data_IF_722373934081
#
_entry.id   IF_722373934081
#
_cell.length_a   1.000
_cell.length_b   1.000
_cell.length_c   1.000
_cell.angle_alpha   90.00
_cell.angle_beta   90.00
_cell.angle_gamma   90.00
#
_symmetry.space_group_name_H-M   'P 1'
#
loop_
_entity.id
_entity.type
_entity.pdbx_description
1 polymer ?
#
# COMPACT_ATOMS: atom_id res chain seq x y z
N UNK A 1 47.16 10.95 -40.86
CA UNK A 1 45.78 11.88 -40.47
C UNK A 1 44.38 11.26 -40.71
N UNK A 2 44.08 10.92 -38.76
CA UNK A 2 42.63 10.78 -38.75
C UNK A 2 41.84 11.96 -39.09
N UNK A 3 41.20 11.65 -40.01
CA UNK A 3 39.59 12.78 -40.05
C UNK A 3 38.89 12.45 -39.15
N UNK A 4 38.59 12.77 -38.11
CA UNK A 4 37.11 12.89 -37.23
C UNK A 4 36.19 13.72 -38.54
N UNK A 5 35.12 12.40 -39.12
CA UNK A 5 34.56 12.40 -39.24
C UNK A 5 33.27 13.05 -38.31
N UNK A 6 33.03 14.76 -38.28
CA UNK A 6 32.33 15.33 -37.59
C UNK A 6 30.97 14.76 -37.79
N UNK A 7 29.91 14.08 -37.70
CA UNK A 7 28.98 13.70 -38.01
C UNK A 7 28.19 14.89 -37.45
N UNK A 8 27.81 15.95 -37.80
CA UNK A 8 27.32 17.24 -37.24
C UNK A 8 25.55 16.50 -37.28
N UNK A 9 25.22 15.90 -35.67
CA UNK A 9 24.36 15.30 -35.56
C UNK A 9 22.54 16.19 -35.51
N UNK A 10 22.62 17.60 -35.33
CA UNK A 10 21.76 18.49 -35.54
C UNK A 10 22.20 19.44 -36.46
N UNK A 11 21.11 19.72 -37.87
CA UNK A 11 21.58 21.02 -38.17
C UNK A 11 21.24 22.44 -37.35
N UNK A 12 22.19 22.82 -37.24
CA UNK A 12 21.95 24.58 -36.39
C UNK A 12 20.49 25.33 -35.74
N UNK A 13 20.61 24.17 -34.57
CA UNK A 13 19.42 24.55 -33.77
C UNK A 13 20.23 25.27 -32.68
N UNK A 14 20.21 26.54 -32.33
CA UNK A 14 20.82 27.59 -30.98
C UNK A 14 19.72 26.48 -30.05
N UNK A 15 20.97 26.26 -29.01
CA UNK A 15 21.12 25.40 -28.03
C UNK A 15 19.83 25.91 -27.08
N UNK A 16 19.15 27.07 -26.86
CA UNK A 16 18.37 28.12 -26.10
C UNK A 16 17.24 27.78 -26.67
N UNK A 17 17.08 27.34 -27.93
CA UNK A 17 15.22 27.02 -28.88
C UNK A 17 15.47 25.21 -28.61
N UNK A 18 16.71 24.33 -28.20
CA UNK A 18 16.57 22.91 -28.08
C UNK A 18 16.29 22.84 -27.10
N UNK A 19 16.48 23.51 -25.98
CA UNK A 19 16.02 23.81 -24.02
C UNK A 19 14.68 24.32 -23.90
N UNK A 20 14.04 24.98 -24.91
CA UNK A 20 13.14 25.71 -24.44
C UNK A 20 11.64 24.71 -24.63
N UNK A 21 11.29 23.42 -25.07
CA UNK A 21 10.88 22.31 -24.82
C UNK A 21 11.07 21.87 -23.48
N UNK A 22 12.12 21.64 -23.07
CA UNK A 22 12.31 21.31 -20.93
C UNK A 22 11.86 22.13 -20.41
N UNK A 23 12.19 23.24 -20.86
CA UNK A 23 11.95 24.40 -19.63
C UNK A 23 10.46 24.33 -19.63
N UNK A 24 9.56 24.45 -20.55
CA UNK A 24 8.41 24.18 -20.55
C UNK A 24 7.24 22.92 -19.62
N UNK A 25 7.83 21.79 -19.83
CA UNK A 25 7.62 20.83 -19.19
C UNK A 25 7.94 20.78 -17.84
N UNK A 26 9.14 21.13 -17.61
CA UNK A 26 9.84 21.56 -16.11
C UNK A 26 8.75 22.57 -15.50
N UNK A 27 8.14 23.97 -16.26
CA UNK A 27 7.54 24.75 -15.57
C UNK A 27 6.08 24.20 -15.10
N UNK A 28 5.33 23.38 -15.95
CA UNK A 28 4.44 22.31 -15.50
C UNK A 28 4.57 21.53 -14.99
N UNK A 29 5.60 21.05 -14.34
CA UNK A 29 5.71 19.64 -13.46
C UNK A 29 6.33 20.38 -11.95
N UNK A 30 6.69 21.56 -12.26
CA UNK A 30 6.98 21.81 -10.82
C UNK A 30 5.78 22.71 -10.22
N UNK A 31 4.80 23.18 -11.25
CA UNK A 31 3.09 23.62 -10.65
C UNK A 31 2.64 22.74 -10.46
N UNK A 32 2.36 21.28 -10.73
CA UNK A 32 2.44 20.26 -10.19
C UNK A 32 2.00 19.88 -8.96
N UNK A 33 3.38 20.10 -9.20
CA UNK A 33 4.12 19.33 -7.65
C UNK A 33 3.67 20.61 -6.82
N UNK A 34 3.59 21.97 -6.80
CA UNK A 34 3.30 22.58 -5.70
C UNK A 34 1.57 22.80 -5.65
N UNK A 35 1.10 22.97 -6.95
CA UNK A 35 -0.30 23.16 -6.84
C UNK A 35 -1.40 21.45 -6.75
N UNK A 36 -0.47 20.21 -7.04
CA UNK A 36 -1.43 19.59 -6.52
C UNK A 36 -0.46 18.45 -5.43
N UNK A 37 0.21 18.01 -5.34
CA UNK A 37 1.03 17.14 -4.29
C UNK A 37 1.35 17.51 -3.37
N UNK A 38 1.98 18.50 -3.38
CA UNK A 38 2.33 19.34 -2.19
C UNK A 38 0.54 19.78 -1.01
N UNK A 39 0.38 20.91 -1.51
CA UNK A 39 -1.05 20.68 -1.39
C UNK A 39 -2.04 19.90 -0.90
N UNK A 40 -1.94 18.73 -1.52
CA UNK A 40 -3.09 17.73 -1.34
C UNK A 40 -2.26 16.87 0.25
N UNK A 41 -1.71 17.04 0.56
CA UNK A 41 -0.68 16.18 1.55
C UNK A 41 -0.74 17.31 2.69
N UNK A 42 -0.68 18.28 2.58
CA UNK A 42 -0.75 19.47 3.42
C UNK A 42 -2.02 19.45 3.86
N UNK A 43 -3.36 19.47 2.76
CA UNK A 43 -4.63 19.47 3.74
C UNK A 43 -4.93 18.25 3.95
N UNK A 44 -4.80 16.89 3.88
CA UNK A 44 -4.32 15.86 4.55
C UNK A 44 -4.10 15.50 5.93
N UNK A 45 -2.68 16.58 6.09
CA UNK A 45 -2.30 16.10 7.37
C UNK A 45 -3.12 17.16 8.14
N UNK A 46 -3.70 18.05 8.06
CA UNK A 46 -4.64 19.25 8.45
C UNK A 46 -5.79 18.63 8.89
N UNK A 47 -5.95 17.59 8.29
CA UNK A 47 -7.40 16.73 8.50
C UNK A 47 -8.28 17.27 7.86
N UNK A 48 -8.25 17.94 6.66
CA UNK A 48 -9.43 18.95 5.74
C UNK A 48 -9.82 17.77 5.40
N UNK A 49 -9.22 16.65 4.94
CA UNK A 49 -9.63 15.86 3.62
C UNK A 49 -10.85 15.26 4.50
N UNK A 50 -10.88 14.65 5.86
CA UNK A 50 -11.62 13.91 6.75
C UNK A 50 -12.78 15.00 6.72
N UNK A 51 -12.76 16.10 6.87
CA UNK A 51 -13.69 17.15 6.72
C UNK A 51 -15.02 16.94 5.67
N UNK A 52 -13.86 16.74 4.50
CA UNK A 52 -14.29 16.18 2.98
C UNK A 52 -15.63 14.91 3.69
N UNK A 53 -15.41 13.97 3.88
CA UNK A 53 -16.19 12.61 4.17
C UNK A 53 -17.23 13.01 5.22
N UNK A 54 -17.40 13.99 5.45
CA UNK A 54 -19.14 14.50 6.41
C UNK A 54 -19.71 14.93 5.29
N UNK A 55 -19.32 15.74 4.24
CA UNK A 55 -20.30 16.14 3.09
C UNK A 55 -20.50 15.39 2.44
N UNK A 56 -21.66 15.80 1.56
CA UNK A 56 -22.49 15.45 0.51
C UNK A 56 -21.16 14.81 -1.13
N UNK A 57 -20.18 15.21 -0.52
CA UNK A 57 -19.08 15.71 -1.83
C UNK A 57 -18.68 14.23 -2.32
N UNK A 58 -18.50 13.29 -3.35
CA UNK A 58 -18.50 12.14 -3.98
C UNK A 58 -16.86 12.20 -3.68
N UNK A 59 -16.08 11.11 -3.62
CA UNK A 59 -14.85 10.91 -4.06
C UNK A 59 -14.09 11.25 -5.61
N UNK A 60 -14.88 11.00 -6.13
CA UNK A 60 -14.57 11.92 -7.65
C UNK A 60 -14.77 12.39 -8.16
N UNK A 61 -15.51 14.12 -7.31
CA UNK A 61 -15.77 14.76 -7.09
C UNK A 61 -14.37 16.12 -6.84
N UNK A 62 -14.19 14.84 -5.80
CA UNK A 62 -12.70 15.83 -4.93
C UNK A 62 -11.99 15.57 -5.77
N UNK A 63 -11.72 14.53 -6.54
CA UNK A 63 -10.28 14.19 -7.26
C UNK A 63 -10.33 14.84 -8.68
N UNK A 64 -11.68 15.05 -9.15
CA UNK A 64 -11.51 15.81 -10.16
C UNK A 64 -11.06 17.24 -9.92
N UNK A 65 -12.20 17.45 -8.72
CA UNK A 65 -11.55 19.46 -8.42
C UNK A 65 -10.38 19.40 -8.73
N UNK A 66 -9.36 18.44 -7.67
CA UNK A 66 -7.67 18.90 -7.11
C UNK A 66 -7.44 18.57 -8.61
N UNK A 67 -7.43 17.61 -9.55
CA UNK A 67 -7.24 17.52 -10.62
C UNK A 67 -7.18 18.67 -12.12
N UNK A 68 -8.62 19.19 -11.57
CA UNK A 68 -8.56 20.12 -12.46
C UNK A 68 -8.17 21.07 -12.21
N UNK A 69 -8.04 21.65 -10.51
CA UNK A 69 -6.98 23.07 -10.26
C UNK A 69 -6.02 22.83 -10.12
N UNK A 70 -5.06 21.74 -10.35
CA UNK A 70 -3.86 21.52 -10.26
C UNK A 70 -3.11 21.94 -11.93
N UNK A 71 -4.36 21.25 -12.93
CA UNK A 71 -4.20 21.25 -14.55
C UNK A 71 -3.92 22.89 -14.60
N UNK A 72 -5.08 23.82 -14.05
CA UNK A 72 -5.08 25.30 -14.06
C UNK A 72 -4.07 25.89 -14.21
N UNK A 73 -3.40 25.71 -12.94
CA UNK A 73 -2.38 26.47 -12.72
C UNK A 73 -1.18 25.98 -13.47
N UNK A 74 -1.39 24.78 -13.76
CA UNK A 74 0.43 24.20 -14.28
C UNK A 74 0.13 24.59 -15.94
N UNK A 75 -1.30 24.99 -16.73
CA UNK A 75 -1.13 25.20 -17.76
C UNK A 75 -1.26 26.85 -18.06
N UNK A 76 -1.27 27.84 -16.85
CA UNK A 76 -0.71 28.97 -16.62
C UNK A 76 0.97 29.07 -16.86
N UNK A 77 1.23 28.33 -16.04
CA UNK A 77 2.96 28.30 -16.21
C UNK A 77 4.15 27.72 -17.65
N UNK A 78 2.98 26.78 -18.01
CA UNK A 78 3.08 26.63 -18.85
C UNK A 78 2.97 27.53 -19.81
N UNK A 79 1.80 27.63 -20.65
CA UNK A 79 1.83 29.13 -21.29
C UNK A 79 2.24 30.25 -20.99
N UNK A 80 2.81 30.60 -19.77
CA UNK A 80 3.95 31.96 -19.75
C UNK A 80 5.24 31.15 -20.36
N UNK A 81 5.83 30.17 -20.04
CA UNK A 81 7.24 30.11 -20.25
C UNK A 81 7.00 29.61 -21.86
N UNK A 82 5.85 29.60 -22.23
CA UNK A 82 5.92 28.95 -23.83
C UNK A 82 6.23 30.16 -24.65
N UNK A 83 5.18 31.09 -24.04
CA UNK A 83 5.36 33.06 -24.49
C UNK A 83 6.57 33.06 -24.80
N UNK A 84 6.79 33.87 -23.07
CA UNK A 84 8.26 34.27 -22.34
C UNK A 84 9.41 33.09 -23.63
N UNK A 85 9.55 31.91 -23.23
CA UNK A 85 10.96 31.28 -24.15
C UNK A 85 10.72 31.40 -25.21
N UNK A 86 9.70 31.26 -26.17
CA UNK A 86 9.89 31.50 -27.67
C UNK A 86 9.94 32.84 -28.03
N UNK A 87 9.96 33.89 -27.48
CA UNK A 87 10.35 35.21 -27.52
C UNK A 87 11.35 35.24 -27.07
N UNK A 88 12.59 34.84 -26.40
CA UNK A 88 13.64 34.92 -25.87
C UNK A 88 14.73 34.00 -26.85
N UNK A 89 13.99 33.25 -27.05
CA UNK A 89 14.52 31.42 -27.96
C UNK A 89 14.68 32.55 -29.41
N UNK A 90 14.02 33.23 -30.03
CA UNK A 90 13.67 33.85 -30.92
C UNK A 90 13.09 32.54 -32.08
N UNK A 91 11.89 32.00 -31.44
CA UNK A 91 11.16 30.74 -32.47
C UNK A 91 10.45 31.61 -33.32
N UNK A 92 10.92 31.08 -34.93
CA UNK A 92 9.65 31.72 -35.76
C UNK A 92 8.64 31.53 -35.70
N UNK A 93 8.21 33.25 -36.01
CA UNK A 93 6.62 33.38 -35.74
C UNK A 93 5.69 32.56 -35.02
N UNK A 94 6.22 32.97 -33.68
CA UNK A 94 5.59 33.05 -32.26
C UNK A 94 4.49 32.90 -32.00
N UNK A 95 3.65 33.74 -32.61
CA UNK A 95 2.15 34.20 -32.29
C UNK A 95 1.41 33.48 -33.56
N UNK A 96 2.04 32.86 -34.23
CA UNK A 96 1.12 32.24 -35.19
C UNK A 96 -0.30 31.36 -34.44
N UNK A 97 -1.23 31.22 -34.53
CA UNK A 97 -2.61 31.32 -33.55
C UNK A 97 -2.64 29.64 -34.01
N UNK A 98 -2.35 29.14 -34.92
CA UNK A 98 -2.59 27.38 -35.07
C UNK A 98 -1.49 27.06 -34.17
N UNK A 99 -0.31 27.76 -34.23
CA UNK A 99 0.72 26.75 -33.46
C UNK A 99 0.26 27.15 -32.23
N UNK A 100 0.11 28.04 -31.50
CA UNK A 100 -0.30 28.95 -29.93
C UNK A 100 -1.39 27.80 -29.63
N UNK A 101 -2.49 27.41 -30.71
CA UNK A 101 -3.61 26.59 -30.48
C UNK A 101 -2.73 24.95 -30.19
N UNK A 102 -2.26 24.65 -30.83
CA UNK A 102 -1.76 22.78 -30.57
C UNK A 102 -0.20 22.77 -29.61
N UNK A 103 0.21 23.88 -29.29
CA UNK A 103 1.19 24.19 -28.29
C UNK A 103 0.00 23.89 -26.43
N UNK A 104 -1.15 25.11 -26.77
CA UNK A 104 -1.79 24.67 -25.47
C UNK A 104 -2.78 23.51 -25.48
N UNK A 105 -2.78 23.12 -26.59
CA UNK A 105 -3.58 21.64 -26.18
C UNK A 105 -2.55 20.80 -25.82
N UNK A 106 -1.17 20.56 -26.32
CA UNK A 106 -0.28 19.46 -25.82
C UNK A 106 0.09 20.06 -23.90
N UNK A 107 -0.22 21.27 -23.78
CA UNK A 107 0.11 22.15 -22.59
C UNK A 107 -0.59 21.12 -21.56
N UNK A 108 -2.12 21.17 -21.98
CA UNK A 108 -3.27 20.75 -21.47
C UNK A 108 -3.45 19.62 -20.97
N UNK A 109 -2.85 18.76 -22.22
CA UNK A 109 -2.83 17.44 -21.59
C UNK A 109 -1.82 17.10 -21.15
N UNK A 110 -0.45 17.69 -21.45
CA UNK A 110 0.92 17.30 -20.28
C UNK A 110 0.59 17.48 -18.79
N UNK A 111 -0.23 18.92 -19.13
CA UNK A 111 -0.59 19.35 -17.15
C UNK A 111 -1.27 18.40 -16.94
N UNK A 112 -2.46 17.56 -17.76
CA UNK A 112 -3.40 16.81 -17.05
C UNK A 112 -2.31 15.26 -16.64
N UNK A 113 -1.75 14.75 -17.39
CA UNK A 113 -1.21 13.58 -17.54
C UNK A 113 -0.20 13.60 -16.19
N UNK A 114 0.80 14.88 -15.69
CA UNK A 114 1.54 15.24 -14.53
C UNK A 114 0.99 15.12 -13.86
N UNK A 115 -0.39 15.92 -13.51
CA UNK A 115 -0.95 15.98 -12.20
C UNK A 115 -1.82 14.63 -11.96
N UNK A 116 -2.39 13.87 -12.73
CA UNK A 116 -2.69 12.67 -12.54
C UNK A 116 -1.68 11.76 -11.80
N UNK A 117 -0.67 11.86 -12.34
CA UNK A 117 0.79 11.09 -12.01
C UNK A 117 1.31 11.46 -10.59
N UNK A 118 1.15 12.49 -10.44
CA UNK A 118 1.37 12.71 -8.88
C UNK A 118 0.70 12.47 -8.02
N UNK A 119 -0.75 13.01 -7.99
CA UNK A 119 -1.88 12.23 -7.35
C UNK A 119 -1.57 10.51 -6.77
N UNK A 120 -1.29 9.97 -8.37
CA UNK A 120 -1.37 8.65 -7.77
C UNK A 120 -0.04 8.22 -6.58
N UNK A 121 1.27 9.02 -6.95
CA UNK A 121 2.43 8.90 -6.31
C UNK A 121 2.04 9.41 -4.94
N UNK A 122 1.27 10.21 -4.66
CA UNK A 122 1.40 10.99 -3.36
C UNK A 122 -0.06 10.60 -2.33
N UNK A 123 -0.78 9.79 -2.97
CA UNK A 123 -1.58 8.61 -2.15
C UNK A 123 -1.27 8.19 -1.00
N UNK A 124 -0.19 7.41 -1.21
CA UNK A 124 0.42 6.44 0.09
C UNK A 124 1.22 7.42 0.77
N UNK A 125 1.24 8.73 0.42
CA UNK A 125 2.05 9.49 1.58
C UNK A 125 1.58 10.18 1.93
N UNK A 126 1.91 9.99 3.75
CA UNK A 126 1.22 10.74 4.48
C UNK A 126 2.05 11.98 5.63
N UNK A 127 3.25 11.91 5.61
CA UNK A 127 4.41 12.84 6.12
C UNK A 127 4.23 14.40 4.90
N UNK A 128 4.31 15.50 5.49
CA UNK A 128 4.42 16.98 4.44
C UNK A 128 5.11 17.34 3.70
N UNK A 129 6.28 16.05 4.46
CA UNK A 129 7.94 16.93 4.24
C UNK A 129 8.12 15.96 3.11
N UNK A 130 8.14 14.97 3.01
CA UNK A 130 8.47 13.66 1.98
C UNK A 130 8.04 14.09 0.11
N UNK A 131 6.87 15.11 0.46
CA UNK A 131 6.68 15.57 -1.26
C UNK A 131 8.00 16.55 -1.64
N UNK A 132 8.69 17.07 -0.74
CA UNK A 132 9.54 17.80 -0.78
C UNK A 132 10.97 17.25 -1.23
N UNK A 133 11.32 16.13 -0.70
CA UNK A 133 12.06 15.18 -0.75
C UNK A 133 12.30 14.40 -2.56
N UNK A 134 10.81 13.88 -2.52
CA UNK A 134 10.77 13.25 -3.87
C UNK A 134 10.09 14.17 -4.69
N UNK A 135 10.52 15.58 -4.74
CA UNK A 135 10.17 16.61 -5.70
C UNK A 135 11.98 16.34 -6.48
N UNK A 136 12.62 16.60 -5.50
CA UNK A 136 13.90 16.39 -5.96
C UNK A 136 14.58 15.25 -6.61
N UNK A 137 13.87 14.00 -6.00
CA UNK A 137 14.31 12.79 -6.96
C UNK A 137 13.63 12.25 -8.45
N UNK A 138 12.33 12.85 -8.58
CA UNK A 138 11.66 12.74 -9.32
C UNK A 138 11.81 13.29 -10.36
N UNK A 139 12.34 15.00 -10.48
CA UNK A 139 12.96 16.16 -11.75
C UNK A 139 14.30 15.36 -12.00
N UNK A 140 14.93 14.79 -11.08
CA UNK A 140 16.18 14.13 -11.83
C UNK A 140 16.21 13.16 -12.48
N UNK A 141 15.16 12.09 -12.23
CA UNK A 141 14.97 10.73 -12.66
C UNK A 141 13.75 11.04 -13.92
N UNK A 142 12.86 11.95 -13.95
CA UNK A 142 11.80 12.35 -15.00
C UNK A 142 12.76 13.53 -15.67
N UNK A 143 13.13 14.22 -15.43
CA UNK A 143 13.63 15.75 -16.86
C UNK A 143 15.10 15.00 -16.98
N UNK A 144 15.56 14.37 -16.62
CA UNK A 144 16.94 14.23 -17.56
C UNK A 144 16.99 12.93 -19.08
N UNK A 145 16.12 11.92 -18.33
CA UNK A 145 15.75 10.87 -19.15
C UNK A 145 14.90 11.36 -20.73
N UNK A 146 14.28 12.29 -20.30
CA UNK A 146 12.87 13.27 -21.01
C UNK A 146 13.76 13.34 -22.44
N UNK A 147 14.83 13.48 -22.46
CA UNK A 147 15.68 14.30 -23.93
C UNK A 147 15.34 15.93 -23.86
N UNK A 148 15.11 16.57 -23.49
CA UNK A 148 15.18 18.22 -22.60
C UNK A 148 16.88 18.52 -23.10
N UNK A 149 17.45 18.17 -22.29
CA UNK A 149 19.11 18.93 -21.94
C UNK A 149 19.86 17.70 -23.13
N UNK A 150 19.30 16.92 -23.05
CA UNK A 150 20.34 15.56 -24.41
C UNK A 150 19.35 14.76 -25.13
N UNK A 151 19.94 14.26 -26.58
CA UNK A 151 19.30 13.48 -27.16
C UNK A 151 19.24 12.21 -26.49
N UNK A 152 17.96 11.27 -26.78
CA UNK A 152 17.68 10.31 -26.24
C UNK A 152 19.08 8.84 -26.99
N UNK A 153 19.18 9.36 -27.75
CA UNK A 153 19.89 8.44 -28.56
C UNK A 153 21.47 8.09 -28.06
N UNK A 154 21.78 9.32 -27.67
CA UNK A 154 23.56 8.99 -27.18
C UNK A 154 22.77 8.29 -25.49
N UNK A 155 22.04 7.97 -24.73
CA UNK A 155 21.41 7.59 -23.70
C UNK A 155 22.19 6.06 -23.43
N UNK A 156 22.75 5.36 -22.69
CA UNK A 156 22.61 3.82 -22.24
C UNK A 156 21.51 3.34 -22.34
N UNK A 157 21.17 1.84 -22.96
CA UNK A 157 20.02 1.17 -23.11
C UNK A 157 19.09 0.72 -21.53
N UNK A 158 19.92 1.28 -20.47
CA UNK A 158 19.05 1.04 -19.23
C UNK A 158 17.93 2.44 -19.26
N UNK A 159 18.99 3.57 -19.32
CA UNK A 159 18.24 4.88 -19.42
C UNK A 159 17.08 5.11 -20.39
N UNK A 160 17.07 4.49 -21.75
CA UNK A 160 16.49 4.69 -22.74
C UNK A 160 15.39 4.18 -22.30
N UNK A 161 15.12 2.75 -21.39
CA UNK A 161 13.78 1.74 -21.30
C UNK A 161 12.97 3.02 -20.12
N UNK A 162 13.84 3.97 -19.22
CA UNK A 162 12.96 4.82 -18.31
C UNK A 162 12.34 5.84 -19.35
N UNK A 163 13.52 6.25 -20.24
CA UNK A 163 12.72 7.77 -21.43
C UNK A 163 11.21 6.73 -21.80
N UNK A 164 11.27 5.41 -21.95
CA UNK A 164 9.97 4.94 -22.87
C UNK A 164 8.87 4.91 -22.11
N UNK A 165 9.10 4.95 -20.78
CA UNK A 165 7.79 5.34 -19.85
C UNK A 165 6.98 6.50 -18.81
N UNK A 166 8.78 7.25 -19.28
CA UNK A 166 8.72 8.48 -18.90
C UNK A 166 7.40 9.59 -19.70
N UNK A 167 5.94 10.00 -19.12
CA UNK A 167 5.33 11.16 -19.80
C UNK A 167 6.17 12.12 -19.85
N UNK A 168 7.09 13.08 -19.34
CA UNK A 168 8.52 13.76 -19.53
C UNK A 168 8.47 14.13 -21.24
N UNK A 169 9.57 12.27 -21.44
CA UNK A 169 9.46 12.35 -22.79
C UNK A 169 8.76 12.69 -24.17
N UNK A 170 7.52 12.31 -23.57
CA UNK A 170 6.12 12.36 -25.30
C UNK A 170 6.12 14.37 -24.89
N UNK A 171 5.81 14.43 -23.61
CA UNK A 171 5.42 15.75 -24.18
C UNK A 171 6.96 17.18 -24.41
N UNK A 172 8.07 16.35 -23.82
CA UNK A 172 9.14 17.29 -24.59
C UNK A 172 9.42 16.76 -26.14
N UNK A 173 8.94 15.58 -26.19
CA UNK A 173 9.24 15.31 -27.66
C UNK A 173 8.18 15.83 -28.70
N UNK A 174 6.85 16.16 -28.17
CA UNK A 174 5.68 16.95 -28.31
C UNK A 174 6.02 18.81 -28.70
N UNK A 175 6.48 19.40 -27.67
CA UNK A 175 7.27 20.86 -27.63
C UNK A 175 8.16 20.82 -28.32
N UNK A 176 9.19 19.88 -28.64
CA UNK A 176 10.20 19.79 -30.06
C UNK A 176 9.76 19.63 -31.07
N UNK A 177 8.31 19.18 -31.53
CA UNK A 177 8.07 19.39 -32.94
C UNK A 177 7.25 20.39 -33.33
N UNK A 178 6.48 20.86 -32.54
CA UNK A 178 5.51 22.15 -32.43
C UNK A 178 6.35 22.96 -32.21
N UNK A 179 7.38 23.24 -31.45
CA UNK A 179 8.30 24.51 -31.41
C UNK A 179 9.50 24.64 -32.50
N UNK A 180 9.82 23.56 -33.49
CA UNK A 180 11.37 23.74 -33.76
C UNK A 180 10.76 23.18 -35.12
N UNK A 181 9.92 22.38 -35.64
CA UNK A 181 9.88 22.20 -36.69
C UNK A 181 8.19 22.37 -37.14
N UNK A 182 7.03 23.61 -36.31
CA UNK A 182 6.06 23.65 -36.41
C UNK A 182 4.96 22.78 -37.40
N UNK A 183 4.81 21.65 -36.70
CA UNK A 183 4.63 20.29 -37.47
C UNK A 183 2.79 20.15 -36.89
N UNK A 184 2.47 19.57 -38.11
CA UNK A 184 0.66 19.49 -37.78
C UNK A 184 0.18 18.45 -36.48
N UNK A 185 -0.72 18.37 -35.93
CA UNK A 185 -1.13 17.29 -34.96
C UNK A 185 -0.73 16.13 -35.18
N UNK A 186 -0.66 15.48 -36.32
CA UNK A 186 -0.87 14.48 -36.75
C UNK A 186 1.00 14.01 -36.52
N UNK A 187 1.51 14.85 -36.24
CA UNK A 187 2.94 14.51 -35.95
C UNK A 187 2.96 14.21 -34.49
N UNK A 188 2.36 14.71 -33.64
CA UNK A 188 2.70 14.98 -32.22
C UNK A 188 1.16 13.56 -32.01
N UNK A 189 0.51 13.39 -32.19
CA UNK A 189 -0.53 12.50 -32.48
C UNK A 189 -0.16 11.37 -31.29
N UNK A 190 0.92 10.56 -31.41
CA UNK A 190 1.90 9.12 -30.73
C UNK A 190 1.61 9.78 -28.96
N UNK A 191 2.03 11.43 -29.31
CA UNK A 191 2.59 11.93 -28.01
C UNK A 191 1.22 12.13 -26.80
N UNK A 192 0.35 12.88 -27.62
CA UNK A 192 -1.20 12.96 -26.77
C UNK A 192 -1.70 11.59 -26.35
N UNK A 193 -2.02 10.62 -27.41
CA UNK A 193 -2.38 9.62 -27.35
C UNK A 193 -1.54 9.00 -25.82
N UNK A 194 -0.63 8.89 -25.45
CA UNK A 194 0.33 8.14 -24.99
C UNK A 194 -0.42 9.14 -23.40
N UNK A 195 0.02 10.40 -23.60
CA UNK A 195 -0.03 11.41 -22.44
C UNK A 195 -1.51 10.90 -22.05
N UNK A 196 -2.80 10.51 -22.57
CA UNK A 196 -3.84 10.47 -22.29
C UNK A 196 -4.55 8.93 -21.70
N UNK A 197 -3.71 8.26 -22.47
CA UNK A 197 -3.79 7.06 -21.96
C UNK A 197 -3.25 6.95 -20.40
N UNK A 198 -2.08 7.38 -20.50
CA UNK A 198 -0.94 7.81 -19.59
C UNK A 198 -1.62 8.21 -18.02
N UNK A 199 -2.82 8.90 -18.46
CA UNK A 199 -3.35 10.34 -17.49
C UNK A 199 -4.86 9.10 -16.90
N UNK A 200 -5.46 8.07 -17.94
CA UNK A 200 -6.69 7.56 -17.57
C UNK A 200 -6.09 6.16 -16.92
N UNK A 201 -4.87 5.55 -17.29
CA UNK A 201 -4.17 4.33 -16.01
C UNK A 201 -3.94 5.02 -14.78
N UNK A 202 -3.34 6.40 -14.74
CA UNK A 202 -2.84 6.63 -13.42
C UNK A 202 -4.16 7.27 -12.43
N UNK A 203 -5.36 7.46 -13.20
CA UNK A 203 -6.27 7.78 -12.64
C UNK A 203 -7.06 6.72 -11.96
N UNK A 204 -7.32 5.55 -13.07
CA UNK A 204 -7.76 3.94 -12.56
C UNK A 204 -6.97 3.51 -11.42
N UNK A 205 -5.50 3.66 -11.28
CA UNK A 205 -4.56 2.75 -10.48
C UNK A 205 -5.37 3.61 -8.94
N UNK A 206 -4.78 4.90 -9.17
CA UNK A 206 -5.49 5.93 -8.08
C UNK A 206 -6.97 5.67 -7.05
N UNK A 207 -7.79 5.52 -7.90
CA UNK A 207 -8.86 4.65 -7.86
C UNK A 207 -9.27 3.66 -6.66
N UNK A 208 -8.11 2.11 -7.42
CA UNK A 208 -8.37 1.66 -7.06
C UNK A 208 -7.68 1.28 -5.78
N UNK A 209 -5.83 1.76 -5.44
CA UNK A 209 -5.89 2.00 -4.67
C UNK A 209 -6.09 2.85 -3.40
N UNK A 210 -7.22 4.08 -3.18
CA UNK A 210 -7.96 4.76 -2.33
C UNK A 210 -9.36 3.95 -1.80
N UNK A 211 -9.61 2.83 -2.54
CA UNK A 211 -10.99 1.98 -2.45
C UNK A 211 -10.37 1.06 -1.51
N UNK A 212 -9.23 0.23 -2.00
CA UNK A 212 -8.37 -0.34 -0.69
C UNK A 212 -7.89 0.17 0.39
N UNK A 213 -7.56 1.40 0.65
CA UNK A 213 -6.72 2.14 1.89
C UNK A 213 -8.41 2.36 2.48
N UNK A 214 -9.34 2.56 1.53
CA UNK A 214 -11.04 2.73 2.50
C UNK A 214 -11.44 1.38 3.20
N UNK A 215 -11.34 0.20 2.25
CA UNK A 215 -11.52 -1.05 2.67
C UNK A 215 -10.61 -1.29 4.12
N UNK A 216 -9.71 -1.18 4.46
CA UNK A 216 -8.65 -1.62 4.78
C UNK A 216 -9.29 -0.50 6.45
N UNK A 217 -9.19 0.72 6.16
CA UNK A 217 -9.93 1.30 7.67
C UNK A 217 -10.94 0.89 8.19
N UNK A 218 -11.90 0.93 7.35
CA UNK A 218 -12.80 0.02 7.78
C UNK A 218 -12.86 -1.34 8.92
N UNK A 219 -11.89 -2.42 7.73
CA UNK A 219 -11.86 -3.69 8.38
C UNK A 219 -11.04 -3.18 9.72
N UNK A 220 -9.71 -2.24 9.70
CA UNK A 220 -8.96 -2.49 11.31
C UNK A 220 -10.10 -1.32 12.31
N UNK A 221 -11.05 -0.35 12.13
CA UNK A 221 -11.81 0.02 13.05
C UNK A 221 -12.86 -1.17 13.48
N UNK A 222 -13.30 -1.35 12.69
CA UNK A 222 -14.16 -3.10 12.76
C UNK A 222 -13.32 -3.82 14.06
N UNK A 223 -12.64 -4.17 13.38
CA UNK A 223 -11.54 -5.33 14.47
C UNK A 223 -11.33 -5.11 15.62
N UNK A 224 -11.04 -3.24 16.02
CA UNK A 224 -10.72 -3.00 17.18
C UNK A 224 -11.85 -2.96 18.15
N UNK A 225 -13.39 -2.12 17.31
CA UNK A 225 -14.66 -2.10 18.32
C UNK A 225 -15.33 -3.65 18.32
N UNK A 226 -15.05 -4.77 17.68
CA UNK A 226 -15.88 -5.90 17.67
C UNK A 226 -14.91 -6.28 18.91
N UNK A 227 -13.65 -6.42 18.92
CA UNK A 227 -13.02 -6.78 19.72
C UNK A 227 -13.15 -6.32 21.71
N UNK A 228 -13.40 -4.82 21.17
CA UNK A 228 -13.44 -3.67 22.46
C UNK A 228 -15.00 -3.94 22.75
N UNK A 229 -16.20 -4.28 21.78
CA UNK A 229 -17.12 -4.44 22.22
C UNK A 229 -17.97 -5.13 21.95
N UNK A 230 -17.88 -6.30 21.37
CA UNK A 230 -18.47 -7.05 21.03
C UNK A 230 -19.28 -6.89 19.55
N UNK A 231 -20.10 -7.87 18.72
CA UNK A 231 -21.06 -8.03 17.91
C UNK A 231 -21.81 -7.22 18.17
N UNK A 232 -22.79 -7.82 18.83
CA UNK A 232 -24.12 -7.54 18.85
C UNK A 232 -23.92 -5.74 19.28
N UNK A 233 -22.80 -5.14 19.91
CA UNK A 233 -23.10 -3.74 20.55
C UNK A 233 -22.55 -2.73 19.57
N UNK A 234 -22.08 -3.34 18.84
CA UNK A 234 -20.83 -2.30 17.68
C UNK A 234 -22.60 -2.10 16.30
N UNK A 235 -22.58 -1.03 16.02
CA UNK A 235 -23.11 -0.07 15.25
C UNK A 235 -22.63 -0.22 13.84
N UNK A 236 -22.57 0.11 12.54
CA UNK A 236 -22.18 0.40 10.95
C UNK A 236 -21.62 2.13 11.17
N UNK A 237 -22.57 2.86 12.20
CA UNK A 237 -22.48 4.18 12.26
C UNK A 237 -20.64 4.51 13.27
N UNK A 238 -20.41 3.32 14.24
CA UNK A 238 -19.91 3.40 15.47
C UNK A 238 -18.26 3.07 14.58
N UNK A 239 -18.46 2.06 13.50
CA UNK A 239 -17.32 1.54 12.57
C UNK A 239 -16.64 2.76 11.72
N UNK A 240 -18.19 3.56 10.65
CA UNK A 240 -17.89 4.38 10.04
C UNK A 240 -17.15 6.14 10.35
N UNK A 241 -17.11 5.90 11.87
CA UNK A 241 -16.85 7.45 12.84
C UNK A 241 -15.52 7.01 12.69
N UNK A 242 -15.36 6.13 13.64
CA UNK A 242 -14.12 4.98 13.58
C UNK A 242 -12.96 5.08 12.50
N UNK A 243 -13.07 4.90 11.33
CA UNK A 243 -12.91 4.89 9.96
C UNK A 243 -12.29 5.94 9.50
N UNK A 244 -13.72 6.95 9.77
CA UNK A 244 -13.78 8.28 8.85
C UNK A 244 -14.33 7.77 7.41
N UNK A 245 -14.87 6.97 7.30
CA UNK A 245 -15.73 6.77 6.13
C UNK A 245 -17.27 6.83 5.71
N UNK A 246 -18.01 6.56 4.85
CA UNK A 246 -19.26 6.87 4.78
C UNK A 246 -20.38 5.25 4.76
N UNK A 247 -21.18 5.24 5.62
CA UNK A 247 -21.45 3.85 5.79
C UNK A 247 -22.16 3.45 4.69
N UNK A 248 -22.41 4.03 3.27
CA UNK A 248 -22.34 3.80 1.71
C UNK A 248 -21.19 2.34 1.71
N UNK A 249 -20.01 2.86 2.03
CA UNK A 249 -19.10 2.10 2.03
C UNK A 249 -18.86 1.30 2.37
N UNK A 250 -19.26 0.64 3.75
CA UNK A 250 -19.59 -0.61 4.69
C UNK A 250 -20.54 -1.93 3.48
N UNK A 251 -21.77 -1.51 3.13
CA UNK A 251 -22.19 -2.08 2.05
C UNK A 251 -21.57 -2.11 0.66
N UNK A 252 -20.94 -1.14 -0.06
CA UNK A 252 -20.35 -1.56 -0.80
C UNK A 252 -19.26 -2.52 -1.10
N UNK A 253 -18.37 -2.41 0.03
CA UNK A 253 -16.92 -3.54 0.28
C UNK A 253 -17.60 -4.76 0.89
N UNK A 254 -18.59 -4.76 1.95
CA UNK A 254 -18.96 -5.83 2.99
C UNK A 254 -19.78 -6.44 3.08
N UNK A 255 -20.63 -5.72 1.97
CA UNK A 255 -22.16 -6.60 2.23
C UNK A 255 -23.06 -5.69 3.38
N UNK A 256 -22.53 -4.92 4.50
CA UNK A 256 -23.15 -4.61 5.74
C UNK A 256 -22.34 -5.27 6.71
N UNK A 257 -23.24 -5.04 8.26
CA UNK A 257 -22.40 -5.62 9.64
C UNK A 257 -21.86 -6.96 9.40
N UNK A 258 -22.85 -7.78 9.01
CA UNK A 258 -22.51 -9.21 9.12
C UNK A 258 -21.46 -9.23 7.94
N UNK A 259 -21.23 -9.09 6.87
CA UNK A 259 -19.99 -9.61 5.93
C UNK A 259 -18.68 -8.79 6.42
N UNK A 260 -18.80 -7.92 7.21
CA UNK A 260 -17.65 -6.46 7.42
C UNK A 260 -17.14 -7.57 8.84
N UNK A 261 -18.11 -8.86 9.43
CA UNK A 261 -17.45 -8.85 10.86
C UNK A 261 -16.97 -10.31 10.28
N UNK A 262 -17.29 -11.03 9.08
CA UNK A 262 -16.86 -12.32 9.07
C UNK A 262 -15.51 -12.06 8.45
N UNK A 263 -15.57 -10.66 7.60
CA UNK A 263 -14.23 -10.60 6.80
C UNK A 263 -12.73 -10.03 8.14
N UNK A 264 -12.93 -9.51 8.84
CA UNK A 264 -12.87 -9.43 10.24
C UNK A 264 -12.12 -11.10 10.99
N UNK A 265 -12.69 -11.74 11.00
CA UNK A 265 -13.33 -13.40 11.55
C UNK A 265 -11.98 -13.82 10.56
N UNK A 266 -11.94 -13.64 9.04
CA UNK A 266 -11.03 -14.16 8.41
C UNK A 266 -9.85 -14.05 8.84
N UNK A 267 -9.78 -12.56 8.77
CA UNK A 267 -8.36 -12.10 8.72
C UNK A 267 -7.85 -12.30 10.48
N UNK A 268 -8.38 -12.63 11.20
CA UNK A 268 -7.90 -13.60 12.37
C UNK A 268 -7.96 -14.89 12.68
N UNK A 269 -8.30 -15.71 11.60
CA UNK A 269 -8.37 -17.19 11.15
C UNK A 269 -6.79 -16.83 10.28
N UNK A 270 -6.78 -16.28 9.62
CA UNK A 270 -5.78 -15.94 8.91
C UNK A 270 -3.84 -16.18 9.60
N UNK A 271 -4.41 -15.18 10.08
CA UNK A 271 -3.14 -14.59 11.45
C UNK A 271 -3.17 -15.92 11.98
N UNK A 272 -3.72 -16.70 12.90
CA UNK A 272 -3.84 -17.68 13.44
C UNK A 272 -3.42 -18.76 12.92
N UNK A 273 -3.81 -18.99 11.96
CA UNK A 273 -3.20 -20.05 10.71
C UNK A 273 -1.72 -19.74 10.14
N UNK A 274 -0.96 -18.54 10.09
CA UNK A 274 0.08 -18.76 10.35
C UNK A 274 0.98 -18.97 11.54
N UNK A 275 0.50 -18.42 12.60
CA UNK A 275 1.34 -19.03 13.63
C UNK A 275 1.58 -20.46 13.83
N UNK A 276 0.63 -21.18 13.75
CA UNK A 276 0.42 -22.72 13.85
C UNK A 276 1.08 -23.33 12.53
N UNK A 277 1.61 -22.46 10.99
CA UNK A 277 2.38 -22.79 10.35
C UNK A 277 3.40 -22.67 10.73
N UNK A 278 3.69 -21.90 11.31
CA UNK A 278 5.59 -21.43 11.57
C UNK A 278 5.63 -22.19 13.04
N UNK A 279 4.96 -22.70 13.99
CA UNK A 279 5.22 -23.52 14.89
C UNK A 279 5.40 -25.03 14.64
N UNK A 280 4.43 -25.29 13.25
CA UNK A 280 5.18 -26.56 12.67
C UNK A 280 6.40 -26.78 11.67
N UNK A 281 6.82 -25.74 11.39
CA UNK A 281 7.77 -25.38 10.52
C UNK A 281 9.05 -25.03 11.52
N UNK A 282 8.77 -24.40 12.59
CA UNK A 282 9.87 -24.52 13.70
C UNK A 282 10.11 -26.15 14.34
N UNK A 283 8.95 -26.76 14.54
CA UNK A 283 9.06 -28.16 15.22
C UNK A 283 9.55 -29.53 14.02
N UNK A 284 9.67 -29.26 12.94
CA UNK A 284 9.84 -29.93 12.13
C UNK A 284 10.24 -31.61 12.26
N UNK A 285 11.55 -31.79 12.33
CA UNK A 285 11.98 -33.32 12.27
C UNK A 285 12.29 -33.69 13.97
N UNK A 286 12.56 -32.22 14.81
CA UNK A 286 12.82 -32.01 16.06
C UNK A 286 12.60 -33.42 17.31
N UNK A 287 12.94 -33.83 17.96
CA UNK A 287 12.16 -34.61 18.84
C UNK A 287 11.08 -34.40 19.41
N UNK A 288 10.45 -34.83 20.17
CA UNK A 288 8.54 -34.29 20.87
C UNK A 288 9.03 -33.42 21.70
N UNK A 289 9.63 -33.56 22.65
CA UNK A 289 10.15 -32.12 23.71
C UNK A 289 10.45 -30.89 22.75
N UNK A 290 11.02 -30.83 21.80
CA UNK A 290 11.72 -29.79 21.32
C UNK A 290 10.88 -28.93 20.21
N UNK A 291 9.29 -30.04 19.70
CA UNK A 291 8.60 -29.39 19.07
C UNK A 291 6.92 -28.88 20.28
N UNK A 292 7.37 -29.67 21.21
CA UNK A 292 6.52 -29.01 22.43
C UNK A 292 6.89 -27.62 22.65
N UNK A 293 8.72 -27.06 22.46
CA UNK A 293 9.15 -26.21 23.10
C UNK A 293 8.84 -25.17 21.54
N UNK A 294 9.03 -25.29 20.72
CA UNK A 294 8.91 -24.63 19.43
C UNK A 294 7.44 -24.14 19.19
N UNK A 295 6.88 -24.78 19.86
CA UNK A 295 5.28 -24.41 19.85
C UNK A 295 4.92 -23.72 20.65
N UNK A 296 5.58 -23.65 21.89
CA UNK A 296 5.29 -22.87 23.27
C UNK A 296 6.06 -21.69 22.83
N UNK A 297 7.36 -21.50 21.97
CA UNK A 297 7.94 -19.80 21.93
C UNK A 297 7.37 -19.65 20.30
N UNK A 298 6.88 -19.88 19.92
CA UNK A 298 6.18 -19.17 19.04
C UNK A 298 4.71 -18.65 18.90
N UNK A 299 4.06 -19.67 20.00
CA UNK A 299 2.53 -18.97 20.57
C UNK A 299 3.34 -17.96 21.74
N UNK A 300 4.30 -17.74 22.50
CA UNK A 300 3.98 -16.65 23.45
C UNK A 300 5.15 -15.64 22.57
N UNK A 301 5.72 -16.12 21.49
CA UNK A 301 6.38 -14.32 20.58
C UNK A 301 5.21 -13.90 20.09
N UNK A 302 4.29 -14.63 19.18
CA UNK A 302 3.55 -14.41 18.69
C UNK A 302 2.05 -13.09 19.33
N UNK A 303 1.91 -14.01 20.76
CA UNK A 303 0.97 -13.20 21.57
C UNK A 303 1.25 -12.32 22.73
N UNK A 304 2.81 -12.09 23.02
CA UNK A 304 3.18 -11.02 23.92
C UNK A 304 4.19 -10.29 23.51
N UNK A 305 4.80 -10.51 22.00
CA UNK A 305 5.91 -9.75 21.43
C UNK A 305 5.40 -8.62 21.11
N UNK A 306 6.55 -7.42 20.93
CA UNK A 306 6.22 -5.95 21.24
C UNK A 306 5.46 -5.37 20.01
N UNK A 307 5.05 -6.22 18.95
CA UNK A 307 3.92 -5.65 17.75
C UNK A 307 2.42 -6.03 18.06
N UNK A 308 2.33 -6.76 18.58
CA UNK A 308 1.07 -7.44 18.59
C UNK A 308 -0.27 -6.43 18.91
N UNK A 309 -1.09 -6.54 17.92
CA UNK A 309 -2.19 -5.64 18.20
C UNK A 309 -3.36 -7.17 18.71
N UNK A 310 -3.27 -6.68 20.41
CA UNK A 310 -4.62 -7.36 21.12
C UNK A 310 -5.61 -8.03 20.99
N UNK A 311 -6.13 -7.34 19.78
CA UNK A 311 -7.55 -7.08 19.54
C UNK A 311 -8.26 -8.75 18.97
N UNK A 312 -6.96 -9.32 18.58
CA UNK A 312 -7.74 -11.06 17.79
C UNK A 312 -7.63 -12.28 19.02
N UNK A 313 -7.01 -11.89 20.16
CA UNK A 313 -7.23 -12.42 21.52
C UNK A 313 -8.19 -12.12 22.18
N UNK A 314 -8.74 -10.81 21.63
CA UNK A 314 -10.16 -10.14 22.54
C UNK A 314 -11.09 -10.36 21.91
N UNK A 315 -10.98 -10.80 20.74
CA UNK A 315 -12.27 -10.63 19.81
C UNK A 315 -12.98 -12.80 19.65
N UNK A 316 -11.68 -13.50 20.03
CA UNK A 316 -11.36 -14.93 20.25
C UNK A 316 -12.13 -15.05 21.58
N UNK A 317 -11.70 -14.55 22.68
CA UNK A 317 -12.60 -14.71 23.99
C UNK A 317 -13.80 -14.20 23.88
N UNK A 318 -14.27 -12.74 23.38
CA UNK A 318 -16.02 -12.90 23.41
C UNK A 318 -16.61 -13.94 22.46
N UNK A 319 -15.88 -14.04 20.94
CA UNK A 319 -16.28 -15.18 20.53
C UNK A 319 -16.58 -16.75 21.09
N UNK A 320 -16.05 -17.10 22.07
CA UNK A 320 -16.19 -17.74 23.25
C UNK A 320 -17.19 -17.70 24.41
N UNK A 321 -17.56 -16.62 24.23
CA UNK A 321 -18.53 -16.06 25.43
C UNK A 321 -20.08 -15.62 24.55
N UNK A 322 -19.82 -14.78 23.40
CA UNK A 322 -21.24 -15.07 22.82
C UNK A 322 -21.19 -14.99 21.45
N UNK A 323 -21.11 -16.87 21.25
CA UNK A 323 -21.09 -17.13 20.12
C UNK A 323 -21.46 -16.68 18.68
N UNK A 324 -21.19 -16.64 17.57
CA UNK A 324 -21.59 -16.25 16.44
C UNK A 324 -21.59 -17.83 15.03
N UNK A 325 -21.88 -17.38 14.51
CA UNK A 325 -21.86 -18.49 13.46
C UNK A 325 -20.24 -19.08 12.83
N UNK A 326 -19.62 -18.23 12.81
CA UNK A 326 -17.91 -17.82 13.18
C UNK A 326 -17.49 -18.72 13.79
N UNK A 327 -18.20 -18.94 15.01
CA UNK A 327 -16.82 -19.91 15.87
C UNK A 327 -17.18 -21.14 15.70
N UNK A 328 -17.82 -21.76 14.49
CA UNK A 328 -17.86 -23.21 14.25
C UNK A 328 -16.59 -23.30 13.33
N UNK A 329 -16.68 -21.83 12.55
CA UNK A 329 -15.48 -22.00 11.52
C UNK A 329 -14.74 -22.03 11.67
N UNK A 330 -13.82 -21.02 12.73
CA UNK A 330 -12.81 -21.36 13.65
C UNK A 330 -12.23 -22.69 14.37
N UNK A 331 -13.79 -22.97 15.10
CA UNK A 331 -13.19 -24.39 15.92
C UNK A 331 -12.57 -25.39 14.60
N UNK A 332 -13.16 -25.09 13.38
CA UNK A 332 -12.93 -26.32 12.42
C UNK A 332 -11.56 -26.04 11.49
N UNK A 333 -11.49 -25.19 10.98
CA UNK A 333 -10.32 -24.69 10.53
C UNK A 333 -9.45 -24.24 10.49
N UNK A 334 -9.03 -23.89 12.67
CA UNK A 334 -8.03 -23.28 12.76
C UNK A 334 -7.76 -23.94 14.15
N UNK A 335 -8.65 -24.23 15.30
CA UNK A 335 -8.10 -24.64 16.37
C UNK A 335 -8.48 -26.36 16.28
N UNK A 336 -8.96 -27.32 15.54
CA UNK A 336 -8.75 -28.29 15.70
C UNK A 336 -7.31 -28.92 15.06
N UNK A 337 -6.74 -28.49 13.66
CA UNK A 337 -5.49 -28.42 13.06
C UNK A 337 -4.64 -28.05 13.94
N UNK A 338 -4.49 -27.11 15.11
CA UNK A 338 -3.57 -26.73 15.98
C UNK A 338 -3.55 -27.60 16.64
N UNK A 339 -4.85 -28.18 17.61
CA UNK A 339 -4.82 -29.13 18.51
C UNK A 339 -4.29 -30.40 18.16
N UNK A 340 -4.46 -31.20 17.17
CA UNK A 340 -3.75 -32.27 16.18
C UNK A 340 -2.34 -32.00 16.29
N UNK A 341 -1.49 -31.02 15.67
CA UNK A 341 -0.32 -31.01 15.83
C UNK A 341 0.45 -31.19 17.52
N UNK A 342 -0.21 -30.08 18.08
CA UNK A 342 -0.08 -30.47 19.76
C UNK A 342 -0.03 -31.66 20.35
N UNK A 343 -1.31 -32.39 19.96
CA UNK A 343 -1.49 -33.47 20.28
C UNK A 343 -0.76 -34.82 19.80
N UNK A 344 -0.01 -34.60 18.31
CA UNK A 344 0.56 -35.94 18.21
C UNK A 344 2.22 -35.13 18.60
N UNK A 345 2.71 -34.44 18.91
CA UNK A 345 3.80 -33.89 19.97
C UNK A 345 3.76 -34.55 20.95
N UNK A 346 2.61 -34.58 21.68
CA UNK A 346 2.30 -34.61 23.23
C UNK A 346 2.73 -36.38 22.82
N UNK A 347 1.65 -37.11 22.36
CA UNK A 347 1.26 -38.49 22.04
C UNK A 347 2.38 -39.00 22.02
N UNK A 348 3.64 -38.79 20.80
CA UNK A 348 4.66 -38.90 20.48
C UNK A 348 5.73 -39.31 21.78
N UNK A 349 5.76 -37.75 23.23
CA UNK A 349 6.59 -37.89 23.94
C UNK A 349 6.22 -38.83 24.80
N UNK A 350 4.99 -39.00 25.08
CA UNK A 350 3.87 -40.21 25.91
C UNK A 350 4.47 -41.71 25.41
N UNK A 351 4.44 -42.06 24.51
CA UNK A 351 4.70 -43.19 23.92
C UNK A 351 3.14 -44.06 23.90
N UNK A 352 1.98 -43.11 23.23
CA UNK A 352 1.07 -43.30 23.34
C UNK A 352 0.38 -42.93 21.65
N UNK A 353 -1.23 -43.54 22.11
CA UNK A 353 -2.22 -43.29 20.57
C UNK A 353 -2.54 -41.74 21.19
N UNK A 354 -2.54 -41.42 19.99
CA UNK A 354 -2.69 -39.62 19.87
C UNK A 354 -4.74 -39.11 20.69
N UNK A 355 -5.23 -40.64 20.32
CA UNK A 355 -6.47 -40.17 20.91
C UNK A 355 -6.92 -40.60 22.15
N UNK A 356 -5.84 -41.21 22.81
CA UNK A 356 -5.74 -41.06 24.84
C UNK A 356 -6.36 -39.77 25.25
N UNK A 357 -6.86 -39.93 26.31
CA UNK A 357 -7.76 -38.85 26.93
C UNK A 357 -6.51 -37.85 27.63
N UNK A 358 -5.54 -38.41 27.90
CA UNK A 358 -4.49 -37.52 28.96
C UNK A 358 -3.94 -36.58 27.91
N UNK A 359 -3.56 -37.32 26.42
CA UNK A 359 -2.85 -36.17 25.12
C UNK A 359 -3.94 -34.95 25.39
N UNK A 360 -4.94 -34.99 24.92
CA UNK A 360 -6.39 -33.66 24.58
C UNK A 360 -5.80 -32.84 26.42
N UNK A 361 -5.85 -33.98 27.57
CA UNK A 361 -6.02 -33.40 28.59
C UNK A 361 -4.75 -31.88 28.58
N UNK A 362 -3.03 -32.74 28.01
CA UNK A 362 -1.95 -32.19 28.37
C UNK A 362 -2.27 -30.85 27.50
N UNK A 363 -2.50 -31.33 26.04
CA UNK A 363 -2.77 -29.96 25.42
C UNK A 363 -3.73 -28.82 25.68
N UNK A 364 -4.65 -28.99 26.43
CA UNK A 364 -5.79 -28.02 27.47
C UNK A 364 -5.02 -27.25 28.47
N UNK A 365 -4.08 -28.28 28.92
CA UNK A 365 -2.98 -27.82 30.05
C UNK A 365 -1.95 -26.41 28.90
N UNK A 366 -1.21 -26.71 28.08
CA UNK A 366 -0.59 -26.41 27.83
C UNK A 366 -1.19 -24.73 27.20
N UNK A 367 -2.43 -25.15 26.49
CA UNK A 367 -3.38 -24.02 25.63
C UNK A 367 -3.63 -23.22 27.15
N UNK A 368 -4.32 -23.56 28.22
CA UNK A 368 -4.54 -22.36 29.16
C UNK A 368 -3.77 -21.99 29.55
N UNK A 369 -2.04 -21.72 29.94
CA UNK A 369 -1.41 -21.29 30.31
C UNK A 369 -1.23 -19.99 29.57
N UNK A 370 -1.23 -19.87 28.64
CA UNK A 370 -1.76 -18.98 27.64
C UNK A 370 -2.49 -18.11 28.04
N UNK A 371 -3.75 -18.59 27.89
CA UNK A 371 -4.92 -18.16 28.38
C UNK A 371 -4.65 -17.40 30.07
N UNK A 372 -3.68 -17.82 30.83
CA UNK A 372 -3.72 -16.87 32.35
C UNK A 372 -2.41 -15.60 31.95
N UNK A 373 -1.82 -16.01 31.07
CA UNK A 373 -0.77 -14.39 31.14
C UNK A 373 -1.66 -13.71 30.19
N UNK A 374 -2.77 -13.68 29.60
CA UNK A 374 -3.28 -12.44 29.29
C UNK A 374 -4.04 -11.65 30.30
N UNK A 375 -3.97 -12.22 31.59
CA UNK A 375 -5.19 -11.57 32.81
C UNK A 375 -3.79 -10.88 33.70
N UNK A 376 -2.34 -11.14 33.48
CA UNK A 376 -1.86 -10.18 33.99
C UNK A 376 -0.34 -10.88 34.17
N UNK A 377 0.51 -10.54 33.06
CA UNK A 377 2.37 -11.14 32.95
C UNK A 377 2.59 -10.99 32.24
N UNK A 378 3.36 -9.18 32.01
CA UNK A 378 3.45 -9.18 30.24
C UNK A 378 4.92 -8.12 30.56
N UNK A 379 5.45 -8.36 31.85
CA UNK A 379 6.78 -7.64 32.32
C UNK A 379 7.70 -8.87 31.49
N UNK A 380 8.00 -9.24 31.81
CA UNK A 380 8.97 -10.76 32.02
C UNK A 380 9.01 -10.70 29.83
N UNK A 381 10.32 -10.99 29.68
CA UNK A 381 10.72 -11.50 28.30
C UNK A 381 9.60 -12.71 27.84
N UNK A 382 9.63 -12.43 26.26
CA UNK A 382 8.92 -13.61 25.83
C UNK A 382 9.56 -15.43 26.02
N UNK A 383 10.70 -15.04 26.38
CA UNK A 383 11.48 -16.03 25.99
C UNK A 383 11.66 -16.46 27.88
N UNK A 384 11.51 -15.70 28.21
CA UNK A 384 11.70 -16.68 30.03
C UNK A 384 10.07 -17.24 30.21
N UNK A 385 9.17 -16.40 29.26
CA UNK A 385 8.17 -17.12 29.50
C UNK A 385 7.67 -18.27 29.06
N UNK A 386 8.15 -18.34 27.74
CA UNK A 386 8.09 -19.53 27.01
C UNK A 386 8.89 -20.76 27.86
N UNK A 387 9.96 -20.44 28.24
CA UNK A 387 10.88 -21.54 28.44
C UNK A 387 10.31 -22.27 29.93
N UNK A 388 9.73 -21.16 30.90
CA UNK A 388 8.71 -21.61 32.06
C UNK A 388 7.40 -22.37 32.00
N UNK A 389 6.41 -22.23 30.84
CA UNK A 389 5.67 -22.99 30.38
C UNK A 389 6.27 -24.24 29.71
N UNK A 390 7.02 -24.45 29.03
CA UNK A 390 7.96 -26.03 28.38
C UNK A 390 8.39 -26.79 29.59
N UNK A 391 9.22 -25.80 30.56
CA UNK A 391 9.65 -26.75 31.63
C UNK A 391 8.42 -27.42 32.26
N UNK A 392 7.45 -26.80 32.66
CA UNK A 392 6.76 -26.62 33.48
C UNK A 392 5.72 -28.08 32.84
N UNK A 393 5.49 -28.02 31.68
CA UNK A 393 4.59 -28.33 30.68
C UNK A 393 4.72 -29.98 30.18
N UNK A 394 6.35 -30.43 30.28
CA UNK A 394 7.15 -31.53 30.36
C UNK A 394 7.28 -32.26 31.82
N UNK A 395 7.87 -31.56 32.85
CA UNK A 395 7.55 -32.29 33.84
C UNK A 395 6.07 -33.09 33.85
N UNK A 396 5.05 -32.34 33.67
CA UNK A 396 3.64 -32.43 34.01
C UNK A 396 3.07 -33.87 32.93
N UNK A 397 3.42 -33.88 31.56
CA UNK A 397 3.43 -35.03 30.41
C UNK A 397 4.27 -35.74 31.07
N UNK A 398 5.52 -35.93 31.24
CA UNK A 398 6.10 -36.84 31.96
C UNK A 398 5.77 -37.88 33.08
N UNK A 399 4.76 -37.02 33.64
CA UNK A 399 4.21 -37.86 34.97
C UNK A 399 2.65 -38.48 34.59
N UNK A 400 1.75 -37.45 33.58
CA UNK A 400 1.35 -38.30 33.42
C UNK A 400 1.22 -39.68 32.39
N UNK A 401 2.37 -39.89 31.39
CA UNK A 401 2.77 -40.73 30.87
C UNK A 401 2.91 -42.35 31.54
N UNK A 402 3.89 -42.05 32.95
CA UNK A 402 3.82 -42.76 33.76
C UNK A 402 2.39 -43.72 34.85
N UNK A 403 1.49 -42.99 34.74
CA UNK A 403 0.73 -42.96 35.72
C UNK A 403 -0.47 -44.19 34.94
N UNK A 404 -0.08 -44.05 33.43
CA UNK A 404 -1.22 -44.72 32.46
C UNK A 404 -0.38 -46.36 32.32
N UNK A 405 1.01 -46.19 32.79
CA UNK A 405 2.03 -47.61 32.51
C UNK A 405 1.62 -48.38 33.94
N UNK A 406 1.33 -48.12 35.14
CA UNK A 406 1.17 -48.61 36.42
C UNK A 406 0.25 -49.36 36.77
N UNK A 407 -1.12 -49.14 35.81
CA UNK A 407 -2.09 -50.21 35.46
C UNK A 407 -2.39 -51.44 34.51
N UNK A 408 -1.17 -51.96 33.84
CA UNK A 408 -1.33 -53.52 33.06
C UNK A 408 -0.74 -54.12 34.10
#
# INVERSE_FOLDING_TARGET
KATLDVVEVFPYVPYIQYLLPGSIAMAIFMMVMIGGGIIFIDDKARGLHEGYLVTPISKLELIAGFNVSGTIKAVLAGFTIMVIGSLIAGVPNPFNAFRILRLMVLIVVTAFALISMMFLLMVRVSDPLMPRAIFGLLNTALYFPSGAVYPQQGFPPWMQVIAKVDPFTYAVHGFKSLLLKNTGIDAIAGDLLYLVAFSAVAITLRMAEQDLETRDRLLNAAARLFAERGFARVTVRDICKKARANVAAVNYHFGGKDGLYQAVMRTAMETMQGTTDAARAAGGNLPPAEKIRAYVAVFADRLLGIHHETWIHQLMMREMSDPTPSLAVVMDEVLKPRMAYLCCAIAELMGCAPDDPRVMRCALSITGQFNSLLWRLAEAPTEEIADHITRFSLGGISQAGKAGGAGK
#
